data_IF_308911109881
#
_entry.id   IF_308911109881
#
_cell.length_a   1.000
_cell.length_b   1.000
_cell.length_c   1.000
_cell.angle_alpha   90.00
_cell.angle_beta   90.00
_cell.angle_gamma   90.00
#
_symmetry.space_group_name_H-M   'P 1'
#
loop_
_entity.id
_entity.type
_entity.pdbx_description
1 polymer ?
#
# COMPACT_ATOMS: atom_id res chain seq x y z
N UNK A 1 11.20 -7.19 5.59
CA UNK A 1 9.90 -6.26 6.34
C UNK A 1 9.34 -7.28 7.31
N UNK A 2 10.25 -8.81 7.62
CA UNK A 2 9.54 -9.37 8.74
C UNK A 2 9.48 -8.63 10.44
N UNK A 3 10.33 -8.06 11.02
CA UNK A 3 9.83 -7.23 12.11
C UNK A 3 8.83 -6.59 12.70
N UNK A 4 8.72 -5.23 11.12
CA UNK A 4 7.87 -4.82 10.84
C UNK A 4 6.17 -5.43 10.86
N UNK A 5 6.28 -6.30 9.90
CA UNK A 5 4.81 -6.93 9.89
C UNK A 5 4.41 -8.19 11.57
N UNK A 6 5.44 -8.76 11.79
CA UNK A 6 5.41 -9.09 13.32
C UNK A 6 4.70 -7.74 14.40
N UNK A 7 5.10 -6.77 14.55
CA UNK A 7 5.02 -6.04 15.18
C UNK A 7 3.40 -5.20 14.92
N UNK A 8 3.16 -5.48 13.60
CA UNK A 8 1.61 -4.69 13.30
C UNK A 8 0.44 -6.06 13.44
N UNK A 9 1.28 -7.61 13.12
CA UNK A 9 0.26 -8.24 13.56
C UNK A 9 -0.19 -8.66 15.50
N UNK A 10 1.09 -8.51 16.27
CA UNK A 10 1.30 -8.11 17.03
C UNK A 10 -0.26 -7.19 17.84
N UNK A 11 -0.05 -6.05 17.54
CA UNK A 11 -0.55 -5.02 17.57
C UNK A 11 -2.10 -4.87 17.35
N UNK A 12 -2.64 -5.53 16.74
CA UNK A 12 -3.89 -6.43 16.09
C UNK A 12 -4.21 -7.38 16.92
N UNK A 13 -3.38 -8.37 17.34
CA UNK A 13 -3.57 -9.88 18.11
C UNK A 13 -3.81 -9.25 19.64
N UNK A 14 -3.00 -8.15 20.08
CA UNK A 14 -3.06 -8.04 21.73
C UNK A 14 -4.66 -7.61 22.22
N UNK A 15 -5.12 -6.80 20.90
CA UNK A 15 -6.58 -6.39 20.97
C UNK A 15 -7.75 -6.84 20.43
N UNK A 16 -7.50 -8.15 20.07
CA UNK A 16 -8.27 -9.22 19.11
C UNK A 16 -8.68 -8.40 18.47
N UNK A 17 -8.41 -7.66 17.46
CA UNK A 17 -9.18 -6.91 16.77
C UNK A 17 -8.84 -7.96 15.14
N UNK A 18 -8.66 -9.02 15.35
CA UNK A 18 -8.46 -9.78 13.60
C UNK A 18 -10.08 -10.13 13.44
N UNK A 19 -11.86 -10.39 14.79
CA UNK A 19 -12.53 -10.66 14.24
C UNK A 19 -13.24 -9.42 12.96
N UNK A 20 -12.60 -8.49 13.53
CA UNK A 20 -13.18 -7.26 12.83
C UNK A 20 -12.57 -6.93 11.31
N UNK A 21 -11.16 -7.74 10.76
CA UNK A 21 -10.65 -7.85 9.56
C UNK A 21 -11.11 -8.51 9.07
N UNK A 22 -12.30 -8.04 7.75
CA UNK A 22 -12.68 -8.90 7.46
C UNK A 22 -12.40 -8.03 5.85
N UNK A 23 -12.16 -9.25 4.58
CA UNK A 23 -11.51 -8.55 3.26
C UNK A 23 -12.83 -7.52 3.24
N UNK A 24 -13.82 -7.17 2.95
CA UNK A 24 -14.62 -5.93 2.85
C UNK A 24 -14.40 -4.54 3.65
N UNK A 25 -13.87 -5.06 5.52
CA UNK A 25 -13.53 -3.73 6.09
C UNK A 25 -12.29 -3.07 5.57
N UNK A 26 -11.29 -4.30 5.52
CA UNK A 26 -9.81 -3.95 5.19
C UNK A 26 -9.99 -3.29 3.51
N UNK A 27 -10.71 -3.43 3.33
CA UNK A 27 -10.89 -2.87 1.43
C UNK A 27 -11.16 -1.27 1.58
N UNK A 28 -12.19 -0.86 2.48
CA UNK A 28 -12.39 0.21 2.92
C UNK A 28 -11.25 1.27 3.96
N UNK A 29 -10.74 0.47 5.04
CA UNK A 29 -9.91 1.28 5.60
C UNK A 29 -9.20 1.29 4.06
N UNK A 30 -8.17 0.63 3.82
CA UNK A 30 -6.90 1.26 2.33
C UNK A 30 -7.79 1.99 1.92
N UNK A 31 -8.89 2.48 1.10
CA UNK A 31 -9.46 3.16 0.28
C UNK A 31 -9.84 4.48 1.41
N UNK A 32 -9.79 4.43 2.68
CA UNK A 32 -10.14 5.98 3.06
C UNK A 32 -8.89 6.37 3.77
N UNK A 33 -7.74 5.64 4.02
CA UNK A 33 -6.41 6.20 4.40
C UNK A 33 -5.61 6.66 3.29
N UNK A 34 -5.75 6.20 1.89
CA UNK A 34 -5.61 6.59 0.75
C UNK A 34 -6.09 7.72 0.37
N UNK A 35 -7.04 8.21 0.82
CA UNK A 35 -8.18 9.42 0.62
C UNK A 35 -7.38 10.14 1.50
N UNK A 36 -7.06 9.97 2.97
CA UNK A 36 -6.19 11.07 3.73
C UNK A 36 -5.34 11.32 3.61
N UNK A 37 -4.38 10.09 3.05
CA UNK A 37 -3.09 10.77 1.83
C UNK A 37 -3.18 11.23 0.70
N UNK A 38 -3.97 11.43 0.35
CA UNK A 38 -4.62 11.96 -1.15
C UNK A 38 -4.50 13.83 -0.20
N UNK A 39 -5.46 14.01 0.85
CA UNK A 39 -5.89 15.20 1.12
C UNK A 39 -4.31 15.88 2.04
N UNK A 40 -3.81 15.20 1.72
CA UNK A 40 -2.41 15.98 2.56
C UNK A 40 -1.77 16.31 1.10
N UNK A 41 -2.38 16.80 -0.19
CA UNK A 41 -2.11 17.44 -1.67
C UNK A 41 -3.22 18.30 -1.93
N UNK A 42 -3.99 18.02 -1.15
CA UNK A 42 -5.60 18.78 -2.19
C UNK A 42 -5.27 20.82 -1.89
N UNK A 43 -4.84 20.79 -1.19
CA UNK A 43 -4.46 22.88 -1.08
C UNK A 43 -3.03 23.09 -1.67
N UNK A 44 -2.01 22.45 -1.32
CA UNK A 44 -0.69 23.16 -2.03
C UNK A 44 0.32 21.72 -2.19
N UNK A 45 0.65 21.50 -3.17
CA UNK A 45 1.20 20.23 -3.56
C UNK A 45 3.16 20.06 -3.67
N UNK A 46 3.25 21.69 -2.71
CA UNK A 46 4.87 22.15 -2.94
C UNK A 46 5.29 22.20 -1.23
N UNK A 47 4.36 22.49 -0.73
CA UNK A 47 4.46 22.78 0.94
C UNK A 47 3.83 22.03 1.84
N UNK A 48 3.62 20.40 1.33
CA UNK A 48 2.77 19.21 2.00
C UNK A 48 3.46 18.74 3.56
N UNK A 49 3.14 18.81 4.62
CA UNK A 49 3.35 18.42 5.34
C UNK A 49 3.91 16.77 6.08
N UNK A 50 5.50 16.77 5.28
CA UNK A 50 6.12 15.73 5.38
C UNK A 50 5.22 14.16 6.45
N UNK A 51 5.36 14.74 7.70
CA UNK A 51 4.95 14.31 8.99
C UNK A 51 3.35 13.11 8.63
N UNK A 52 3.04 13.69 8.41
CA UNK A 52 1.71 13.82 8.15
C UNK A 52 1.04 12.80 7.10
N UNK A 53 2.13 12.94 5.58
CA UNK A 53 2.17 12.16 4.49
C UNK A 53 3.03 10.63 5.16
N UNK A 54 3.58 10.74 6.02
CA UNK A 54 4.37 9.85 5.92
C UNK A 54 3.45 8.66 7.30
N UNK A 55 2.98 9.38 8.35
CA UNK A 55 1.52 9.09 8.86
C UNK A 55 0.56 7.88 7.86
N UNK A 56 -0.44 8.69 6.74
CA UNK A 56 -1.20 8.54 6.32
C UNK A 56 -0.82 7.41 5.14
N UNK A 57 0.47 7.29 4.55
CA UNK A 57 1.42 6.43 4.10
C UNK A 57 1.59 5.40 5.04
N UNK A 58 1.72 5.17 6.09
CA UNK A 58 2.35 4.20 7.07
C UNK A 58 0.62 3.44 7.42
N UNK A 59 -0.39 4.06 6.94
CA UNK A 59 -2.20 3.53 7.21
C UNK A 59 -2.16 2.90 6.75
N UNK A 60 -1.99 2.87 5.05
CA UNK A 60 -2.44 2.85 3.76
C UNK A 60 -1.53 1.51 4.12
N UNK A 61 -0.26 1.17 3.82
CA UNK A 61 0.85 0.04 4.24
C UNK A 61 0.15 -1.02 4.95
N UNK A 62 -0.29 -0.43 6.35
CA UNK A 62 -0.37 -1.62 8.23
C UNK A 62 -1.68 -2.45 7.14
N UNK A 63 -2.59 -1.27 7.00
CA UNK A 63 -4.23 -2.01 6.14
C UNK A 63 -3.81 -3.09 4.85
N UNK A 64 -3.00 -2.67 4.21
CA UNK A 64 -2.35 -3.41 3.25
C UNK A 64 -1.31 -4.98 3.52
N UNK A 65 -1.00 -4.66 4.67
CA UNK A 65 -0.40 -5.92 5.32
C UNK A 65 -1.62 -6.69 6.05
N UNK A 66 -2.68 -6.15 6.70
CA UNK A 66 -3.64 -6.96 7.43
C UNK A 66 -4.49 -7.58 6.35
N UNK A 67 -4.55 -7.04 4.61
CA UNK A 67 -5.58 -7.48 4.05
C UNK A 67 -4.62 -8.86 3.35
N UNK A 68 -3.52 -8.77 3.26
CA UNK A 68 -2.70 -9.98 2.97
C UNK A 68 -3.06 -11.64 4.06
N UNK A 69 -2.85 -10.92 5.00
CA UNK A 69 -3.01 -12.01 6.50
C UNK A 69 -4.34 -12.58 5.91
N UNK A 70 -5.81 -11.50 5.93
CA UNK A 70 -6.82 -11.72 5.63
C UNK A 70 -7.24 -12.88 4.81
N UNK A 71 -6.37 -12.74 3.61
CA UNK A 71 -6.35 -13.25 2.11
C UNK A 71 -6.00 -14.58 2.32
N UNK A 72 -4.71 -14.69 3.70
CA UNK A 72 -3.57 -15.70 3.45
C UNK A 72 -2.90 -15.53 2.04
N UNK A 73 -2.12 -14.53 1.98
CA UNK A 73 -1.18 -14.71 1.26
C UNK A 73 0.02 -14.19 2.17
N UNK A 74 1.17 -14.92 1.00
CA UNK A 74 2.46 -13.45 1.61
C UNK A 74 2.27 -12.17 0.66
N UNK A 75 2.75 -11.07 1.65
CA UNK A 75 3.06 -9.71 0.86
C UNK A 75 4.15 -9.83 0.17
N UNK A 76 4.94 -10.20 0.86
CA UNK A 76 6.62 -9.87 -0.72
C UNK A 76 6.01 -10.46 -1.88
N UNK A 77 5.78 -11.92 -1.51
CA UNK A 77 5.55 -12.73 -2.87
C UNK A 77 4.40 -12.12 -3.97
N UNK A 78 3.31 -11.47 -3.37
CA UNK A 78 2.35 -10.98 -3.85
C UNK A 78 2.83 -9.41 -4.61
N UNK A 79 3.80 -8.66 -3.82
CA UNK A 79 5.06 -7.47 -4.90
C UNK A 79 5.80 -8.14 -5.68
N UNK A 80 6.43 -8.80 -5.28
CA UNK A 80 7.33 -8.80 -6.62
C UNK A 80 6.69 -9.49 -7.51
N UNK A 81 5.58 -10.76 -7.23
CA UNK A 81 4.93 -10.90 -8.85
C UNK A 81 4.28 -9.82 -9.72
N UNK A 82 3.97 -9.00 -9.23
CA UNK A 82 3.47 -7.87 -9.74
C UNK A 82 4.58 -7.12 -10.05
N UNK A 83 5.70 -7.05 -9.55
CA UNK A 83 7.15 -6.27 -9.94
C UNK A 83 7.24 -6.84 -11.29
N UNK A 84 7.68 -8.36 -11.45
CA UNK A 84 8.21 -8.91 -12.44
C UNK A 84 7.25 -8.62 -13.99
N UNK A 85 6.33 -8.38 -13.64
CA UNK A 85 4.81 -8.43 -14.36
C UNK A 85 5.00 -6.73 -14.74
N UNK A 86 5.15 -6.15 -14.24
CA UNK A 86 5.69 -4.76 -14.56
C UNK A 86 7.06 -4.02 -15.05
N UNK A 87 8.06 -4.96 -15.05
CA UNK A 87 8.98 -4.68 -15.54
C UNK A 87 8.97 -5.13 -16.92
N UNK A 88 8.54 -6.63 -17.03
CA UNK A 88 8.14 -7.26 -18.46
C UNK A 88 7.21 -5.93 -19.29
N UNK A 89 6.34 -5.40 -18.48
CA UNK A 89 5.26 -4.50 -19.35
C UNK A 89 5.68 -3.70 -19.81
N UNK A 90 6.72 -2.43 -19.07
CA UNK A 90 7.56 -1.20 -18.96
C UNK A 90 9.07 -1.25 -19.69
N UNK A 91 9.52 -1.89 -20.12
CA UNK A 91 10.90 -2.43 -20.37
C UNK A 91 11.71 -0.87 -20.25
N UNK A 92 12.67 -0.80 -20.03
CA UNK A 92 13.38 0.09 -19.87
C UNK A 92 13.82 0.57 -20.51
N UNK A 93 14.65 0.45 -22.34
CA UNK A 93 14.46 0.87 -23.17
C UNK A 93 13.26 2.21 -23.89
N UNK A 94 12.40 1.59 -23.51
CA UNK A 94 10.77 2.68 -24.15
C UNK A 94 10.20 2.85 -23.12
N UNK A 95 10.44 2.92 -21.63
CA UNK A 95 9.82 3.45 -20.60
C UNK A 95 10.65 4.44 -19.50
N UNK A 96 12.17 4.29 -20.01
CA UNK A 96 12.84 5.54 -19.27
C UNK A 96 12.30 7.17 -19.37
N UNK A 97 11.88 7.62 -18.50
CA UNK A 97 11.62 9.25 -18.97
C UNK A 97 10.28 9.48 -19.24
N UNK A 98 9.23 8.26 -19.49
CA UNK A 98 8.37 8.74 -20.67
C UNK A 98 6.94 7.41 -19.50
N UNK A 99 6.53 8.01 -19.11
CA UNK A 99 5.20 7.82 -18.21
C UNK A 99 3.88 7.38 -19.59
N UNK A 100 3.88 7.40 -20.35
CA UNK A 100 2.60 6.85 -21.49
C UNK A 100 2.87 5.45 -20.95
N UNK A 101 1.64 4.85 -20.97
CA UNK A 101 0.98 3.97 -20.72
C UNK A 101 1.78 2.38 -22.12
N UNK A 102 2.11 1.86 -21.24
CA UNK A 102 2.72 0.14 -21.90
C UNK A 102 1.90 0.39 -23.59
N UNK A 103 0.52 0.52 -23.51
CA UNK A 103 -0.41 0.70 -24.84
C UNK A 103 0.06 1.55 -26.11
N UNK A 104 1.25 2.40 -25.62
CA UNK A 104 1.62 3.94 -26.20
C UNK A 104 2.67 4.18 -25.95
N UNK A 105 3.75 3.18 -26.20
CA UNK A 105 5.12 2.69 -25.87
C UNK A 105 5.61 2.12 -26.94
#
# INVERSE_FOLDING_TARGET
>A
MQKTIERIRKFRNDRDWSQFHTPANLSKAISIEAGELLEEFLWDEENYNKEHVCEELADVLVYCVHMADCIGVDIDEIINSKMDKNEKKYPVEKSKGNSKKYTEL
#
